data_IF_515349024160
#
_entry.id   IF_515349024160
#
_cell.length_a   1.000
_cell.length_b   1.000
_cell.length_c   1.000
_cell.angle_alpha   90.00
_cell.angle_beta   90.00
_cell.angle_gamma   90.00
#
_symmetry.space_group_name_H-M   'P 1'
#
loop_
_entity.id
_entity.type
_entity.pdbx_description
1 polymer ?
#
# COMPACT_ATOMS: atom_id res chain seq x y z
N UNK A 1 10.31 29.51 -2.26
CA UNK A 1 9.43 29.63 -2.08
C UNK A 1 8.32 30.22 -0.72
N UNK A 2 7.78 31.41 -0.84
CA UNK A 2 7.15 31.66 0.27
C UNK A 2 5.92 30.91 1.07
N UNK A 3 5.19 31.75 1.90
CA UNK A 3 4.21 30.70 2.53
C UNK A 3 2.89 31.22 2.04
N UNK A 4 2.67 32.56 0.89
CA UNK A 4 1.35 33.14 0.09
C UNK A 4 1.87 32.15 -0.99
N UNK A 5 2.90 31.98 -1.70
CA UNK A 5 3.03 31.31 -3.08
C UNK A 5 2.77 29.59 -2.76
N UNK A 6 2.97 29.09 -1.32
CA UNK A 6 2.20 27.81 -1.17
C UNK A 6 0.93 27.48 -0.82
N UNK A 7 0.04 28.84 -0.37
CA UNK A 7 -1.17 28.12 0.27
C UNK A 7 -1.71 28.76 -1.68
N UNK A 8 -1.37 29.24 -2.06
CA UNK A 8 -2.06 29.57 -3.43
C UNK A 8 -2.10 27.99 -4.73
N UNK A 9 -0.98 27.83 -4.55
CA UNK A 9 0.01 26.94 -5.65
C UNK A 9 -1.24 25.66 -4.86
N UNK A 10 -0.79 25.19 -3.27
CA UNK A 10 -0.91 23.69 -3.33
C UNK A 10 -2.52 23.60 -1.99
N UNK A 11 -2.78 24.83 -2.02
CA UNK A 11 -4.30 25.02 -1.16
C UNK A 11 -3.67 24.53 0.65
N UNK A 12 -2.99 24.85 0.83
CA UNK A 12 -2.29 24.38 2.09
C UNK A 12 -3.10 25.49 3.06
N UNK A 13 -3.54 25.21 4.16
CA UNK A 13 -4.09 26.23 5.02
C UNK A 13 -3.05 27.19 6.04
N UNK A 14 -3.27 28.15 6.47
CA UNK A 14 -2.29 29.07 6.95
C UNK A 14 -1.46 28.33 8.84
N UNK A 15 -2.33 26.56 9.10
CA UNK A 15 -2.14 26.29 10.05
C UNK A 15 -0.93 25.13 9.40
N UNK A 16 -1.20 24.49 8.17
CA UNK A 16 -0.44 24.12 7.70
C UNK A 16 0.84 24.32 7.44
N UNK A 17 0.93 25.81 6.59
CA UNK A 17 2.22 26.32 6.61
C UNK A 17 3.00 26.84 7.84
N UNK A 18 2.66 27.01 8.28
CA UNK A 18 2.94 27.02 9.86
C UNK A 18 3.86 26.23 10.33
N UNK A 19 3.48 24.66 10.27
CA UNK A 19 3.55 23.19 10.86
C UNK A 19 4.84 23.14 9.49
N UNK A 20 4.71 23.31 8.23
CA UNK A 20 5.80 23.18 7.46
C UNK A 20 7.20 23.67 8.09
N UNK A 21 6.97 25.47 8.26
CA UNK A 21 8.27 26.09 8.33
C UNK A 21 8.96 25.31 10.02
N UNK A 22 7.94 24.59 11.13
CA UNK A 22 8.71 23.75 11.87
C UNK A 22 9.11 22.88 11.61
N UNK A 23 9.04 22.06 10.41
CA UNK A 23 9.64 21.03 9.96
C UNK A 23 11.29 20.84 10.02
N UNK A 24 11.83 19.95 10.74
CA UNK A 24 13.09 19.67 10.68
C UNK A 24 13.33 18.98 9.51
N UNK A 25 13.77 19.94 8.01
CA UNK A 25 14.05 19.17 6.62
C UNK A 25 15.45 18.44 6.61
N UNK A 26 16.38 18.43 7.84
CA UNK A 26 17.47 17.72 7.63
C UNK A 26 16.83 16.42 8.09
N UNK A 27 16.20 15.97 8.90
CA UNK A 27 15.49 15.21 9.84
C UNK A 27 14.86 14.22 8.04
N UNK A 28 14.20 14.73 7.58
CA UNK A 28 13.69 13.96 6.48
C UNK A 28 14.39 13.81 5.17
N UNK A 29 15.28 14.41 5.34
CA UNK A 29 16.19 13.96 3.80
C UNK A 29 17.13 12.91 4.48
N UNK A 30 17.41 12.86 5.88
CA UNK A 30 18.37 11.46 6.35
C UNK A 30 17.57 10.43 6.28
N UNK A 31 15.91 10.43 6.86
CA UNK A 31 15.40 9.59 6.35
C UNK A 31 14.72 8.89 5.20
N UNK A 32 14.59 9.85 4.39
CA UNK A 32 14.57 9.72 2.52
C UNK A 32 16.24 8.86 2.07
N UNK A 33 17.04 9.31 2.58
CA UNK A 33 18.34 8.56 2.05
C UNK A 33 18.73 7.16 2.12
N UNK A 34 18.19 7.24 4.48
CA UNK A 34 17.90 5.67 4.46
C UNK A 34 17.30 4.73 3.85
N UNK A 35 15.93 5.49 3.67
CA UNK A 35 14.53 4.68 2.66
C UNK A 35 15.03 4.38 1.83
N UNK A 36 15.30 5.49 0.79
CA UNK A 36 16.28 4.63 -0.77
C UNK A 36 17.54 3.56 -0.51
N UNK A 37 18.33 3.82 0.13
CA UNK A 37 19.64 2.65 0.37
C UNK A 37 18.51 1.22 0.87
N UNK A 38 17.36 1.27 2.00
CA UNK A 38 16.95 0.20 1.71
C UNK A 38 16.00 -0.27 0.74
N UNK A 39 15.94 0.32 -0.40
CA UNK A 39 15.27 -0.08 -1.50
C UNK A 39 13.80 0.48 -1.26
N UNK A 40 13.65 1.46 -0.49
CA UNK A 40 12.14 1.62 -0.39
C UNK A 40 11.50 2.98 -1.40
N UNK A 41 10.36 2.83 -2.19
CA UNK A 41 9.35 3.44 -2.68
C UNK A 41 9.08 4.39 -1.73
N UNK A 42 9.18 5.58 -2.68
CA UNK A 42 7.35 6.32 -1.59
C UNK A 42 6.95 6.98 -2.38
N UNK A 43 5.92 6.62 -2.86
CA UNK A 43 4.59 6.79 -3.70
C UNK A 43 3.38 8.08 -3.03
N UNK A 44 3.27 8.86 -3.60
CA UNK A 44 2.36 10.09 -2.60
C UNK A 44 1.36 9.49 -3.31
N UNK A 45 0.07 10.20 -3.26
CA UNK A 45 -1.14 10.60 -3.50
C UNK A 45 -1.07 11.14 -4.93
N UNK A 46 -0.25 12.03 -4.99
CA UNK A 46 -0.09 12.92 -6.43
C UNK A 46 0.61 12.15 -7.77
N UNK A 47 1.83 11.15 -7.25
CA UNK A 47 2.50 10.26 -8.21
C UNK A 47 1.17 9.87 -9.20
N UNK A 48 2.43 9.91 -9.88
CA UNK A 48 1.87 8.52 -11.70
C UNK A 48 1.48 7.36 -11.23
N UNK A 49 2.23 6.62 -10.47
CA UNK A 49 2.57 5.31 -9.96
C UNK A 49 1.40 4.44 -8.49
N UNK A 50 0.53 5.98 -8.25
CA UNK A 50 -0.11 5.72 -7.33
C UNK A 50 -1.65 4.73 -7.92
N UNK A 51 -1.77 3.57 -6.89
CA UNK A 51 -2.25 2.81 -7.77
C UNK A 51 -4.00 3.30 -7.66
N UNK A 52 -4.33 3.11 -9.21
CA UNK A 52 -5.58 3.82 -9.30
C UNK A 52 -6.90 2.96 -8.51
N UNK A 53 -6.96 1.31 -8.11
CA UNK A 53 -7.89 0.89 -7.09
C UNK A 53 -8.16 2.10 -5.79
N UNK A 54 -7.30 2.40 -5.32
CA UNK A 54 -6.98 3.20 -3.77
C UNK A 54 -8.19 4.58 -4.41
N UNK A 55 -7.78 5.20 -5.23
CA UNK A 55 -8.00 6.18 -5.75
C UNK A 55 -9.71 6.44 -6.30
N UNK A 56 -9.78 4.98 -6.82
CA UNK A 56 -11.66 4.91 -6.96
C UNK A 56 -12.31 4.53 -5.96
N UNK A 57 -11.62 3.29 -4.98
CA UNK A 57 -12.00 2.75 -4.16
C UNK A 57 -12.52 3.21 -2.50
N UNK A 58 -11.28 4.19 -2.21
CA UNK A 58 -11.17 5.08 -1.02
C UNK A 58 -11.87 6.15 -0.99
N UNK A 59 -12.29 6.36 -2.22
CA UNK A 59 -13.04 8.36 -2.05
C UNK A 59 -14.44 7.56 -1.67
N UNK A 60 -15.07 8.05 -0.54
CA UNK A 60 -16.34 7.59 0.20
C UNK A 60 -17.42 9.28 0.44
N UNK A 61 -17.20 9.31 -1.07
CA UNK A 61 -18.49 10.27 -1.00
C UNK A 61 -17.50 11.97 -1.11
N UNK A 62 -18.49 13.55 -0.86
CA UNK A 62 -17.99 14.21 -0.56
C UNK A 62 -17.13 14.29 0.70
N UNK A 63 -17.49 13.63 1.84
CA UNK A 63 -17.26 14.09 3.50
C UNK A 63 -15.48 13.21 3.61
N UNK A 64 -15.29 12.28 3.22
CA UNK A 64 -14.35 11.13 3.99
C UNK A 64 -13.20 10.83 2.89
N UNK A 65 -12.35 11.44 2.19
CA UNK A 65 -11.03 10.61 1.72
C UNK A 65 -10.50 10.21 2.82
N UNK A 66 -9.95 8.58 2.57
CA UNK A 66 -9.44 7.69 3.32
C UNK A 66 -8.42 7.29 2.74
N UNK A 67 -7.82 7.85 1.30
CA UNK A 67 -6.98 7.64 0.59
C UNK A 67 -4.98 7.82 1.89
N UNK A 68 -4.36 6.65 1.74
CA UNK A 68 -3.50 7.16 2.22
C UNK A 68 -2.85 7.94 1.12
N UNK A 69 -1.84 9.48 2.25
CA UNK A 69 -1.36 10.26 1.38
C UNK A 69 0.20 9.97 0.76
N UNK A 70 0.77 8.59 1.67
CA UNK A 70 2.38 8.16 1.10
C UNK A 70 2.05 7.01 1.31
N UNK A 71 2.34 6.19 0.61
CA UNK A 71 2.70 4.76 0.99
C UNK A 71 3.96 4.64 0.60
N UNK A 72 4.41 3.76 1.78
CA UNK A 72 6.05 3.24 1.62
C UNK A 72 5.95 1.58 0.86
N UNK A 73 6.46 1.30 -0.02
CA UNK A 73 6.84 0.46 -0.73
C UNK A 73 8.01 -0.01 -0.93
N UNK A 74 8.59 -1.38 -0.49
CA UNK A 74 9.55 -2.51 -0.65
C UNK A 74 9.31 -3.46 -2.03
N UNK A 75 10.13 -3.93 -2.81
CA UNK A 75 10.30 -4.75 -3.71
C UNK A 75 9.96 -4.07 -5.14
N UNK A 76 8.41 -5.05 -5.92
CA UNK A 76 7.81 -4.71 -7.28
C UNK A 76 7.31 -3.49 -7.46
N UNK A 77 7.25 -2.13 -7.38
CA UNK A 77 5.80 -1.12 -7.04
C UNK A 77 5.00 -1.52 -8.87
N UNK A 78 6.12 -2.16 -9.73
CA UNK A 78 5.19 -2.12 -10.80
C UNK A 78 3.61 -3.19 -10.92
N UNK A 79 3.62 -3.81 -10.17
CA UNK A 79 2.48 -4.79 -9.93
C UNK A 79 1.30 -3.73 -9.05
N UNK A 80 1.52 -3.06 -8.45
CA UNK A 80 0.34 -1.73 -7.80
C UNK A 80 -0.62 -1.89 -8.96
N UNK A 81 -0.84 -2.05 -9.61
CA UNK A 81 -1.96 -1.30 -10.90
C UNK A 81 -2.13 -2.50 -11.84
N UNK A 82 -1.78 -4.36 -11.34
CA UNK A 82 -2.51 -5.04 -12.30
C UNK A 82 -3.69 -5.50 -11.37
N UNK A 83 -4.26 -6.57 -12.25
CA UNK A 83 -5.58 -7.14 -11.54
C UNK A 83 -5.23 -7.52 -10.01
N UNK A 84 -6.01 -7.48 -9.09
CA UNK A 84 -5.64 -7.61 -7.69
C UNK A 84 -6.55 -8.43 -7.16
N UNK A 85 -6.40 -9.64 -6.20
CA UNK A 85 -7.84 -9.89 -5.43
C UNK A 85 -7.46 -10.33 -4.24
N UNK A 86 -8.13 -10.04 -3.34
CA UNK A 86 -7.65 -10.05 -1.55
C UNK A 86 -8.27 -11.30 -1.15
N UNK A 87 -7.56 -12.45 -0.40
CA UNK A 87 -8.05 -13.26 -0.47
C UNK A 87 -8.04 -13.69 1.54
N UNK A 88 -9.38 -13.42 1.82
CA UNK A 88 -8.87 -12.51 3.83
C UNK A 88 -9.67 -14.00 4.32
N UNK A 89 -9.37 -14.01 5.77
CA UNK A 89 -10.16 -15.40 6.51
C UNK A 89 -9.39 -15.97 8.21
N UNK A 90 -9.89 -16.43 8.58
CA UNK A 90 -9.80 -16.98 9.86
C UNK A 90 -8.15 -17.20 10.26
N UNK A 91 -7.75 -16.27 11.25
CA UNK A 91 -6.26 -16.76 11.65
C UNK A 91 -6.08 -18.19 11.94
N UNK A 92 -7.21 -18.69 12.47
CA UNK A 92 -6.95 -20.55 13.25
C UNK A 92 -7.87 -20.79 11.97
N UNK A 93 -7.71 -21.10 10.61
CA UNK A 93 -8.54 -21.48 9.91
C UNK A 93 -8.30 -23.29 9.99
N UNK A 94 -9.71 -23.89 9.90
CA UNK A 94 -9.14 -25.54 9.58
C UNK A 94 -8.14 -25.99 8.24
N UNK A 95 -7.79 -27.02 8.40
CA UNK A 95 -6.90 -27.70 7.06
C UNK A 95 -7.84 -27.57 5.98
N UNK A 96 -9.34 -28.24 5.99
CA UNK A 96 -9.86 -27.97 4.70
C UNK A 96 -9.77 -26.66 4.16
N UNK A 97 -10.05 -25.73 5.12
CA UNK A 97 -10.37 -24.11 4.63
C UNK A 97 -8.95 -23.52 4.14
N UNK A 98 -8.21 -23.90 4.84
CA UNK A 98 -6.64 -23.68 4.21
C UNK A 98 -6.48 -24.60 2.90
N UNK A 99 -6.86 -26.06 2.44
CA UNK A 99 -6.74 -26.70 1.17
C UNK A 99 -7.74 -25.86 0.11
N UNK A 100 -8.69 -25.38 0.30
CA UNK A 100 -9.97 -24.32 0.02
C UNK A 100 -9.25 -22.90 -0.36
N UNK A 101 -8.51 -22.52 0.14
CA UNK A 101 -7.44 -21.59 0.08
C UNK A 101 -6.88 -21.27 -0.95
N UNK A 102 -5.71 -22.26 -0.57
CA UNK A 102 -4.64 -22.79 -1.81
C UNK A 102 -5.36 -22.76 -3.26
N UNK A 103 -5.75 -23.88 -3.34
CA UNK A 103 -6.82 -23.93 -4.58
C UNK A 103 -7.79 -22.77 -5.12
N UNK A 104 -8.01 -21.68 -4.70
CA UNK A 104 -8.18 -20.27 -5.08
C UNK A 104 -7.25 -19.41 -5.33
N UNK A 105 -6.21 -19.39 -4.43
CA UNK A 105 -5.42 -18.93 -4.73
C UNK A 105 -4.25 -19.02 -6.16
N UNK A 106 -4.29 -20.36 -6.22
CA UNK A 106 -3.08 -21.19 -7.66
C UNK A 106 -4.15 -20.37 -8.30
N UNK A 107 -5.13 -20.94 -8.68
CA UNK A 107 -6.12 -20.33 -9.88
C UNK A 107 -6.18 -19.15 -10.19
N UNK A 108 -6.23 -18.04 -9.01
CA UNK A 108 -6.55 -16.40 -9.91
C UNK A 108 -4.57 -16.62 -10.11
N UNK A 109 -3.75 -16.90 -9.31
CA UNK A 109 -2.55 -16.87 -9.74
C UNK A 109 -2.25 -17.14 -11.43
N UNK A 110 -2.68 -18.63 -11.36
CA UNK A 110 -2.59 -18.57 -13.14
C UNK A 110 -3.32 -17.91 -14.29
N UNK A 111 -4.40 -17.12 -13.71
CA UNK A 111 -4.90 -15.92 -14.31
C UNK A 111 -4.30 -14.40 -14.42
N UNK A 112 -3.14 -14.65 -13.93
CA UNK A 112 -2.21 -13.27 -13.78
C UNK A 112 -2.18 -12.67 -12.66
N UNK A 113 -3.43 -12.89 -11.63
CA UNK A 113 -3.71 -12.16 -10.76
C UNK A 113 -2.98 -11.77 -9.42
N UNK A 114 -2.79 -10.74 -9.22
CA UNK A 114 -1.96 -10.55 -7.89
C UNK A 114 -2.64 -11.29 -6.54
N UNK A 115 -1.76 -11.64 -5.55
CA UNK A 115 -3.07 -11.73 -4.58
C UNK A 115 -2.57 -10.43 -3.13
N UNK A 116 -3.47 -10.19 -3.01
CA UNK A 116 -3.20 -8.57 -1.46
C UNK A 116 -3.36 -9.21 -0.48
N UNK A 117 -2.55 -9.53 0.80
CA UNK A 117 -3.04 -10.00 1.75
C UNK A 117 -2.44 -8.97 3.32
N UNK A 118 -2.80 -9.39 4.42
CA UNK A 118 -2.15 -8.58 5.59
C UNK A 118 -0.38 -9.50 6.24
N UNK A 119 -0.74 -10.47 5.54
CA UNK A 119 0.06 -11.71 6.11
C UNK A 119 0.12 -12.51 7.59
N UNK A 120 -1.31 -12.28 7.43
CA UNK A 120 -1.50 -12.79 9.27
C UNK A 120 -1.38 -14.01 8.78
N UNK A 121 -1.72 -15.09 10.10
CA UNK A 121 -1.77 -16.38 10.19
C UNK A 121 -3.19 -17.13 9.91
N UNK A 122 -3.10 -17.97 9.18
CA UNK A 122 -4.24 -18.67 8.67
C UNK A 122 -4.35 -18.19 7.35
N UNK A 123 -5.63 -17.95 6.89
CA UNK A 123 -5.95 -18.18 5.39
C UNK A 123 -5.02 -16.41 4.77
N UNK A 124 -4.52 -15.86 5.18
CA UNK A 124 -3.96 -14.17 4.66
C UNK A 124 -2.20 -15.64 4.26
N UNK A 125 -2.02 -15.93 5.16
CA UNK A 125 -0.78 -16.67 4.86
C UNK A 125 -0.93 -17.85 3.85
N UNK A 126 -1.78 -18.57 3.78
CA UNK A 126 -2.12 -19.35 3.16
C UNK A 126 -2.23 -19.17 1.82
N UNK A 127 -3.27 -17.68 1.47
CA UNK A 127 -3.12 -17.38 0.28
C UNK A 127 -1.84 -16.80 -0.48
N UNK A 128 -1.02 -16.40 0.32
CA UNK A 128 -0.10 -15.70 -0.17
C UNK A 128 1.54 -16.76 0.00
N UNK A 129 1.08 -17.74 0.71
CA UNK A 129 2.50 -19.16 0.14
C UNK A 129 2.35 -19.69 -1.39
N UNK A 130 0.45 -19.70 -0.99
CA UNK A 130 0.24 -20.46 -2.60
C UNK A 130 0.27 -19.83 -3.64
N UNK A 131 0.43 -18.32 -3.44
CA UNK A 131 0.52 -17.61 -5.05
C UNK A 131 2.03 -17.33 -5.45
N UNK A 132 2.47 -17.73 -4.35
CA UNK A 132 4.30 -17.65 -4.76
C UNK A 132 4.59 -18.92 -4.96
N UNK A 133 4.31 -20.02 -4.59
CA UNK A 133 4.69 -21.08 -5.27
C UNK A 133 4.35 -21.44 -6.33
N UNK A 134 3.43 -20.82 -6.65
CA UNK A 134 2.93 -21.00 -8.25
C UNK A 134 3.28 -19.56 -9.07
N UNK A 135 4.35 -19.06 -8.61
CA UNK A 135 5.41 -18.18 -9.38
C UNK A 135 4.70 -17.04 -9.71
N UNK A 136 3.66 -16.92 -9.04
CA UNK A 136 2.73 -15.28 -9.04
C UNK A 136 3.44 -14.26 -8.62
N UNK A 137 2.83 -13.32 -8.19
CA UNK A 137 2.75 -12.00 -7.50
C UNK A 137 2.00 -11.54 -6.57
N UNK A 138 2.77 -11.41 -5.49
CA UNK A 138 2.03 -10.88 -4.49
C UNK A 138 2.36 -9.45 -3.57
N UNK A 139 0.76 -8.85 -3.22
CA UNK A 139 1.27 -7.91 -2.45
C UNK A 139 1.17 -8.06 -0.83
N UNK A 140 1.88 -7.53 0.11
CA UNK A 140 1.93 -8.09 1.59
C UNK A 140 1.18 -6.20 1.95
N UNK A 141 0.26 -5.56 2.53
CA UNK A 141 -0.36 -4.68 3.38
C UNK A 141 0.29 -4.89 4.61
N UNK A 142 1.04 -4.37 5.10
CA UNK A 142 1.55 -3.95 6.87
C UNK A 142 1.24 -3.21 7.61
N UNK A 143 0.20 -3.14 8.36
CA UNK A 143 0.06 -1.98 9.30
C UNK A 143 1.13 -1.60 10.33
N UNK A 144 1.34 -0.68 10.58
CA UNK A 144 2.12 0.16 11.20
C UNK A 144 1.67 0.22 12.93
N UNK A 145 2.11 -0.69 13.59
CA UNK A 145 2.45 -0.66 15.32
C UNK A 145 2.60 0.62 15.78
N UNK A 146 2.01 1.82 16.27
CA UNK A 146 2.46 2.53 17.03
C UNK A 146 3.37 2.64 18.01
#
# INVERSE_FOLDING_TARGET
>A
MDGVQRQQRFGVTQKEDEAIKELDLQQYFDLYEKLEVEGVEIITLYSPCYPASLNTNLVIGTEKDSRPLILYCAGNTKILNNSCASIVGSREASEESLKFTANVAERLTAEGTVIACGYAKGVDKQAFDSSIESEGQSIVVLLREF
#
